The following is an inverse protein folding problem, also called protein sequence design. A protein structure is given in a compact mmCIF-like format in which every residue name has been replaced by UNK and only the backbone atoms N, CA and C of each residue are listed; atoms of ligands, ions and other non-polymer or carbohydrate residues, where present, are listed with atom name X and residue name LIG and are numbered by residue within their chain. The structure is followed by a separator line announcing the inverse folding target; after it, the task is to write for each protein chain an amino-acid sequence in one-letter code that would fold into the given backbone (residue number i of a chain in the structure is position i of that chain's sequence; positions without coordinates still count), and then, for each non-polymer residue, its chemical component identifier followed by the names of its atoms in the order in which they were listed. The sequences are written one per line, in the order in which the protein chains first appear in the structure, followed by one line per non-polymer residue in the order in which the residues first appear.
data_IF_688818565009
#
_entry.id   IF_688818565009
#
_cell.length_a   1.000
_cell.length_b   1.000
_cell.length_c   1.000
_cell.angle_alpha   90.00
_cell.angle_beta   90.00
_cell.angle_gamma   90.00
#
_symmetry.space_group_name_H-M   'P 1'
#
loop_
_entity.id
_entity.type
_entity.pdbx_description
1 polymer ?
#
# COMPACT_ATOMS: atom_id res chain seq x y z
N UNK A 1 -22.14 -26.57 -11.96
CA UNK A 1 -21.52 -26.35 -13.42
C UNK A 1 -19.99 -26.26 -13.66
N UNK A 2 -19.51 -27.28 -13.92
CA UNK A 2 -18.04 -27.58 -13.85
C UNK A 2 -17.26 -26.35 -14.75
N UNK A 3 -17.17 -25.44 -14.28
CA UNK A 3 -16.04 -24.48 -15.62
C UNK A 3 -14.83 -25.06 -15.92
N UNK A 4 -14.27 -24.69 -16.96
CA UNK A 4 -12.70 -24.81 -17.44
C UNK A 4 -11.92 -23.60 -16.29
N UNK A 5 -10.75 -23.91 -15.84
CA UNK A 5 -9.89 -22.94 -14.57
C UNK A 5 -9.25 -21.69 -15.09
N UNK A 6 -9.38 -21.86 -16.82
CA UNK A 6 -8.93 -20.68 -17.25
C UNK A 6 -9.88 -19.36 -16.96
N UNK A 7 -11.66 -20.44 -17.85
CA UNK A 7 -12.77 -18.93 -17.59
C UNK A 7 -13.08 -18.73 -16.24
N UNK A 8 -12.59 -19.30 -15.19
CA UNK A 8 -12.92 -19.43 -13.86
C UNK A 8 -12.04 -17.96 -13.47
N UNK A 9 -10.84 -17.76 -13.81
CA UNK A 9 -10.10 -16.72 -13.78
C UNK A 9 -10.51 -15.34 -14.49
N UNK A 10 -10.76 -15.74 -15.53
CA UNK A 10 -11.12 -14.52 -16.45
C UNK A 10 -12.35 -13.91 -15.82
N UNK A 11 -13.28 -14.16 -15.22
CA UNK A 11 -14.59 -14.43 -14.72
C UNK A 11 -14.45 -13.71 -13.21
N UNK A 12 -13.03 -14.32 -12.51
CA UNK A 12 -12.55 -13.40 -11.22
C UNK A 12 -12.86 -12.06 -11.17
N UNK A 13 -13.98 -11.14 -9.96
CA UNK A 13 -14.84 -10.27 -9.77
C UNK A 13 -13.15 -8.92 -9.63
N UNK A 14 -13.24 -8.18 -9.92
CA UNK A 14 -12.11 -6.91 -9.64
C UNK A 14 -12.19 -7.08 -8.09
N UNK A 15 -10.57 -7.02 -7.54
CA UNK A 15 -10.50 -6.72 -6.50
C UNK A 15 -10.91 -5.12 -5.69
N UNK A 16 -11.73 -4.86 -4.86
CA UNK A 16 -12.29 -3.54 -4.80
C UNK A 16 -11.66 -3.45 -3.39
N UNK A 17 -11.28 -1.96 -3.10
CA UNK A 17 -11.14 -1.61 -1.40
C UNK A 17 -11.81 -2.18 -0.58
N UNK A 18 -11.63 -2.14 0.31
CA UNK A 18 -12.53 -2.53 1.85
C UNK A 18 -13.43 -1.52 2.68
N UNK A 19 -12.20 -0.47 2.00
CA UNK A 19 -12.82 0.70 2.53
C UNK A 19 -13.47 2.08 1.72
N UNK A 20 -13.64 1.90 1.15
CA UNK A 20 -14.35 3.12 -0.48
C UNK A 20 -14.92 2.03 -1.18
N UNK A 21 -15.24 0.63 -1.60
CA UNK A 21 -15.41 -0.16 -2.62
C UNK A 21 -15.29 -0.08 -3.50
N UNK A 22 -13.86 1.11 -4.13
CA UNK A 22 -13.56 1.70 -5.31
C UNK A 22 -12.72 0.40 -5.76
N UNK A 23 -12.82 0.03 -7.19
CA UNK A 23 -11.81 -1.10 -7.81
C UNK A 23 -10.56 -0.68 -7.87
N UNK A 24 -9.49 -1.38 -7.04
CA UNK A 24 -8.10 -1.49 -6.93
C UNK A 24 -7.39 -1.56 -8.22
N UNK A 25 -6.19 -1.14 -8.19
CA UNK A 25 -5.53 -0.85 -9.08
C UNK A 25 -4.59 -1.83 -8.96
N UNK A 26 -3.94 -2.40 -10.01
CA UNK A 26 -2.98 -4.02 -9.34
C UNK A 26 -1.77 -3.18 -9.48
N UNK A 27 -1.41 -3.44 -7.99
CA UNK A 27 -0.50 -2.87 -7.73
C UNK A 27 0.44 -4.28 -7.17
N UNK A 28 1.68 -4.20 -6.97
CA UNK A 28 2.93 -5.07 -7.17
C UNK A 28 2.59 -5.86 -5.65
N UNK A 29 2.31 -5.51 -4.86
CA UNK A 29 1.79 -6.31 -3.68
C UNK A 29 0.22 -6.21 -3.64
N UNK A 30 0.31 -7.46 -4.27
CA UNK A 30 -1.52 -7.70 -4.19
C UNK A 30 -2.32 -8.18 -2.85
N UNK A 31 -1.52 -8.32 -2.07
CA UNK A 31 -1.59 -8.59 -0.63
C UNK A 31 -2.47 -7.60 0.10
N UNK A 32 -2.67 -6.55 -0.32
CA UNK A 32 -3.26 -5.26 0.28
C UNK A 32 -4.68 -5.25 -0.25
N UNK A 33 -5.38 -5.13 0.96
CA UNK A 33 -6.96 -4.52 0.70
C UNK A 33 -7.43 -3.53 0.64
N UNK A 34 -7.00 -2.56 0.79
CA UNK A 34 -6.55 -0.81 0.69
C UNK A 34 -6.00 -0.13 -0.15
N UNK A 35 -6.56 0.39 -0.88
CA UNK A 35 -6.46 1.33 -1.93
C UNK A 35 -5.54 2.51 -1.09
N UNK A 36 -4.39 2.92 -2.18
CA UNK A 36 -3.51 3.93 -1.96
C UNK A 36 -4.34 5.11 -1.05
N UNK A 37 -5.28 5.34 -1.67
CA UNK A 37 -6.12 6.72 -1.24
C UNK A 37 -6.66 6.35 0.13
N UNK A 38 -7.38 5.15 1.00
CA UNK A 38 -7.48 4.70 2.30
C UNK A 38 -5.90 4.70 2.92
N UNK A 39 -5.51 3.83 2.51
CA UNK A 39 -4.16 3.14 3.18
C UNK A 39 -3.22 4.94 3.87
N UNK A 40 -3.29 5.81 3.29
CA UNK A 40 -2.62 7.02 3.46
C UNK A 40 -1.26 6.86 3.10
N UNK A 41 -1.05 7.85 2.65
CA UNK A 41 0.29 7.78 2.18
C UNK A 41 0.85 8.37 3.68
N UNK A 42 1.66 7.52 4.89
CA UNK A 42 2.67 7.62 5.44
C UNK A 42 4.30 8.41 4.55
N UNK A 43 4.00 9.28 4.30
CA UNK A 43 5.13 10.13 4.25
C UNK A 43 5.80 10.18 5.12
N UNK A 44 6.87 9.36 5.49
CA UNK A 44 8.20 9.19 6.44
C UNK A 44 9.00 10.23 6.43
N UNK A 45 9.14 11.19 6.71
CA UNK A 45 9.98 12.21 6.53
C UNK A 45 11.15 11.53 6.26
N UNK A 46 12.12 11.34 5.20
CA UNK A 46 13.58 11.38 5.26
C UNK A 46 13.79 12.65 5.97
N UNK A 47 14.21 12.00 7.67
CA UNK A 47 14.80 12.69 8.55
C UNK A 47 15.64 13.88 8.08
N UNK A 48 15.10 14.95 8.44
CA UNK A 48 16.55 15.99 8.04
C UNK A 48 17.28 15.33 8.72
N UNK A 49 19.13 15.29 7.72
CA UNK A 49 20.45 15.28 8.19
C UNK A 49 20.61 16.17 9.76
N UNK A 50 20.81 16.09 10.80
CA UNK A 50 20.75 17.07 11.77
C UNK A 50 22.36 16.98 11.99
N UNK A 51 23.04 18.29 11.37
CA UNK A 51 24.08 18.32 11.17
C UNK A 51 24.54 18.71 12.84
N UNK A 52 24.64 18.36 13.54
CA UNK A 52 24.98 18.55 15.13
C UNK A 52 26.56 19.42 14.76
N UNK A 53 26.80 20.03 15.21
CA UNK A 53 28.17 20.89 15.60
C UNK A 53 28.32 20.33 16.91
N UNK A 54 29.87 19.60 17.00
CA UNK A 54 30.49 18.91 18.29
C UNK A 54 30.94 20.56 19.50
N UNK A 55 30.27 20.89 20.14
CA UNK A 55 30.47 21.53 21.29
C UNK A 55 29.41 21.67 22.34
N UNK A 56 29.41 20.32 23.68
CA UNK A 56 29.80 20.51 24.83
C UNK A 56 29.29 19.04 25.99
N UNK A 57 29.51 18.59 26.65
CA UNK A 57 29.19 17.73 27.14
C UNK A 57 28.36 18.22 28.71
N UNK A 58 27.49 18.43 29.21
CA UNK A 58 27.02 18.07 30.49
C UNK A 58 26.85 16.72 31.03
N UNK A 59 28.12 16.96 32.16
CA UNK A 59 27.53 17.01 33.72
C UNK A 59 27.13 16.37 34.45
#
# INVERSE_FOLDING_TARGET
MFMRTSEFYENLPAKCCTSCQEPLEEMADCYSSTCPKCRGVTFYPLSPIHSVPPDNPEA
#
